data_IF_501472510862
#
_entry.id   IF_501472510862
#
_cell.length_a   1.000
_cell.length_b   1.000
_cell.length_c   1.000
_cell.angle_alpha   90.00
_cell.angle_beta   90.00
_cell.angle_gamma   90.00
#
_symmetry.space_group_name_H-M   'P 1'
#
loop_
_entity.id
_entity.type
_entity.pdbx_description
1 polymer ?
#
# COMPACT_ATOMS: atom_id res chain seq x y z
N UNK A 1 -6.28 14.00 12.24
CA UNK A 1 -6.50 12.84 12.10
C UNK A 1 -6.26 11.96 11.13
N UNK A 2 -5.74 10.79 11.48
CA UNK A 2 -4.96 10.26 10.33
C UNK A 2 -5.98 9.85 9.30
N UNK A 3 -5.32 9.07 8.47
CA UNK A 3 -6.21 8.34 7.07
C UNK A 3 -4.97 7.03 6.81
N UNK A 4 -6.14 6.03 6.39
CA UNK A 4 -5.88 4.75 6.53
C UNK A 4 -5.94 4.09 5.05
N UNK A 5 -5.20 3.93 4.15
CA UNK A 5 -5.67 3.09 2.62
C UNK A 5 -5.69 1.98 2.77
N UNK A 6 -6.70 0.95 2.86
CA UNK A 6 -6.45 -0.42 2.53
C UNK A 6 -6.22 -1.17 1.22
N UNK A 7 -5.71 -1.75 0.65
CA UNK A 7 -5.10 -2.60 -0.35
C UNK A 7 -5.59 -3.60 -0.07
N UNK A 8 -6.38 -4.47 -0.99
CA UNK A 8 -6.54 -6.04 -1.04
C UNK A 8 -6.46 -6.21 -2.36
N UNK A 9 -5.85 -7.30 -2.68
CA UNK A 9 -5.26 -7.97 -3.74
C UNK A 9 -4.52 -9.43 -3.87
N UNK A 10 -4.44 -10.01 -5.27
CA UNK A 10 -4.47 -11.80 -5.10
C UNK A 10 -3.16 -11.15 -6.08
N UNK A 11 -2.35 -12.44 -5.25
CA UNK A 11 -0.95 -12.85 -6.40
C UNK A 11 -0.41 -13.98 -6.16
N UNK A 12 0.28 -14.48 -7.15
CA UNK A 12 1.17 -16.11 -6.75
C UNK A 12 2.30 -15.40 -7.30
N UNK A 13 2.58 -13.97 -7.40
CA UNK A 13 4.02 -13.54 -7.51
C UNK A 13 4.50 -12.52 -6.42
N UNK A 14 4.18 -13.03 -5.15
CA UNK A 14 4.29 -12.26 -4.23
C UNK A 14 5.79 -11.71 -3.82
N UNK A 15 6.54 -12.60 -3.64
CA UNK A 15 8.47 -12.45 -4.14
C UNK A 15 8.67 -11.35 -4.95
N UNK A 16 8.39 -11.63 -5.82
CA UNK A 16 8.73 -10.59 -7.37
C UNK A 16 7.94 -9.24 -6.67
N UNK A 17 6.55 -9.08 -5.74
CA UNK A 17 6.34 -8.00 -5.75
C UNK A 17 6.92 -7.38 -4.29
N UNK A 18 7.52 -8.76 -3.33
CA UNK A 18 8.67 -7.23 -2.49
C UNK A 18 9.42 -6.93 -2.98
N UNK A 19 10.09 -7.21 -4.14
CA UNK A 19 11.42 -6.64 -4.92
C UNK A 19 10.95 -5.06 -5.28
N UNK A 20 9.99 -5.13 -5.59
CA UNK A 20 9.10 -3.96 -6.29
C UNK A 20 8.86 -2.52 -5.65
N UNK A 21 8.23 -3.29 -4.44
CA UNK A 21 8.06 -2.46 -3.21
C UNK A 21 9.48 -1.66 -2.55
N UNK A 22 10.24 -2.81 -2.73
CA UNK A 22 11.38 -2.51 -1.82
C UNK A 22 12.23 -1.31 -2.90
N UNK A 23 12.02 -1.80 -4.45
CA UNK A 23 12.68 -0.34 -4.89
C UNK A 23 11.98 1.03 -4.99
N UNK A 24 10.47 0.60 -4.84
CA UNK A 24 9.79 2.36 -4.25
C UNK A 24 9.94 3.11 -3.20
N UNK A 25 10.22 2.23 -2.29
CA UNK A 25 11.01 2.46 -0.59
C UNK A 25 12.38 3.57 -1.27
N UNK A 26 13.70 2.46 -1.63
CA UNK A 26 14.34 3.45 -2.13
C UNK A 26 14.27 4.86 -3.16
N UNK A 27 13.88 4.20 -4.04
CA UNK A 27 13.37 5.74 -4.87
C UNK A 27 12.35 6.99 -4.47
N UNK A 28 11.18 6.33 -3.88
CA UNK A 28 10.40 7.62 -2.94
C UNK A 28 11.24 8.00 -2.11
N UNK A 29 11.90 7.37 -0.82
CA UNK A 29 12.91 7.94 0.31
C UNK A 29 12.42 8.86 0.74
N UNK A 30 12.81 10.50 1.11
CA UNK A 30 12.17 11.38 1.58
C UNK A 30 10.43 12.19 1.14
N UNK A 31 10.38 11.55 -0.06
CA UNK A 31 9.46 12.29 -0.46
C UNK A 31 8.22 11.33 -0.18
N UNK A 32 8.10 10.11 0.11
CA UNK A 32 6.76 9.14 0.23
C UNK A 32 6.70 9.70 1.73
N UNK A 33 5.10 10.00 1.69
CA UNK A 33 4.01 10.66 3.01
C UNK A 33 3.52 9.67 3.45
N UNK A 34 3.50 8.51 3.30
CA UNK A 34 3.18 7.18 4.27
C UNK A 34 4.05 6.86 5.81
N UNK A 35 3.07 6.75 6.64
CA UNK A 35 3.91 7.10 7.69
C UNK A 35 3.91 5.42 8.59
N UNK A 36 3.32 4.67 8.06
CA UNK A 36 3.47 3.09 8.65
C UNK A 36 2.60 2.15 7.50
N UNK A 37 3.52 1.07 7.24
CA UNK A 37 2.41 -0.10 6.32
C UNK A 37 2.69 -1.25 7.02
N UNK A 38 1.68 -1.59 6.78
CA UNK A 38 1.50 -3.02 7.62
C UNK A 38 0.69 -4.04 6.36
N UNK A 39 1.41 -5.36 6.00
CA UNK A 39 1.63 -5.84 4.84
C UNK A 39 1.05 -7.49 5.46
N UNK A 40 -0.01 -7.66 5.23
CA UNK A 40 -0.87 -8.91 5.63
C UNK A 40 -1.03 -10.03 4.71
N UNK A 41 -1.00 -11.37 5.06
CA UNK A 41 -1.32 -12.75 4.53
C UNK A 41 -2.85 -12.68 5.08
N UNK A 42 -3.98 -13.34 3.68
CA UNK A 42 -4.61 -13.69 4.45
C UNK A 42 -4.48 -15.27 5.48
N UNK A 43 -4.83 -15.81 6.49
CA UNK A 43 -4.80 -16.48 6.90
C UNK A 43 -5.13 -18.36 6.43
N UNK A 44 -6.52 -17.49 5.96
CA UNK A 44 -7.15 -19.13 5.16
C UNK A 44 -7.31 -19.09 4.51
N UNK A 45 -6.67 -18.10 3.22
CA UNK A 45 -6.05 -17.40 1.62
C UNK A 45 -4.74 -17.56 1.39
N UNK A 46 -3.92 -17.78 1.26
CA UNK A 46 -2.31 -17.79 0.77
C UNK A 46 -2.20 -16.80 -0.13
N UNK A 47 -3.21 -16.89 -1.09
CA UNK A 47 -3.11 -15.97 -2.09
C UNK A 47 -3.46 -14.52 -2.30
N UNK A 48 -3.80 -14.12 -0.87
CA UNK A 48 -4.80 -13.39 -0.81
C UNK A 48 -3.87 -12.23 0.57
N UNK A 49 -3.52 -10.94 -0.06
CA UNK A 49 -2.94 -10.15 0.57
C UNK A 49 -3.75 -8.54 0.90
N UNK A 50 -3.57 -8.25 2.04
CA UNK A 50 -4.07 -7.24 2.43
C UNK A 50 -3.05 -5.87 3.25
N UNK A 51 -3.29 -4.78 2.17
CA UNK A 51 -1.73 -4.23 2.65
C UNK A 51 -2.42 -2.93 2.99
N UNK A 52 -2.22 -2.69 4.70
CA UNK A 52 -2.54 -1.02 5.59
C UNK A 52 -1.99 -0.32 5.59
N UNK A 53 -2.01 0.93 5.02
CA UNK A 53 -1.27 2.57 4.81
C UNK A 53 -1.79 3.25 5.62
N UNK A 54 -0.74 3.73 6.65
CA UNK A 54 -1.35 4.94 7.42
C UNK A 54 -0.24 6.26 7.02
N UNK A 55 -1.18 7.16 6.98
CA UNK A 55 -1.04 8.69 6.28
C UNK A 55 -1.34 9.74 7.91
N UNK A 56 -0.81 10.83 7.30
CA UNK A 56 -1.29 11.72 8.56
C UNK A 56 -2.66 12.46 8.18
N UNK A 57 -2.62 12.32 6.98
CA UNK A 57 -3.92 13.20 5.98
C UNK A 57 -4.58 12.42 4.92
N UNK A 58 -5.79 12.65 4.26
CA UNK A 58 -6.24 12.38 2.88
C UNK A 58 -5.53 12.81 1.99
N UNK A 59 -4.92 14.09 2.29
CA UNK A 59 -4.42 15.45 1.35
C UNK A 59 -2.69 14.54 0.80
N UNK A 60 -2.22 13.95 2.23
CA UNK A 60 -0.79 13.37 2.25
C UNK A 60 -0.91 12.08 1.63
N UNK A 61 -2.04 11.45 1.56
CA UNK A 61 -1.84 9.67 0.95
C UNK A 61 -2.33 10.29 -0.65
N UNK A 62 -2.67 11.71 -1.11
CA UNK A 62 -3.03 11.89 -2.42
C UNK A 62 -1.73 12.24 -2.95
N UNK A 63 -0.54 13.06 -2.13
CA UNK A 63 0.54 13.38 -2.49
C UNK A 63 1.54 12.44 -3.11
N UNK A 64 1.71 11.68 -1.96
CA UNK A 64 2.17 10.18 -2.13
C UNK A 64 1.84 8.99 -3.43
N UNK A 65 0.16 9.49 -3.87
CA UNK A 65 0.03 8.85 -5.13
C UNK A 65 0.32 9.30 -6.25
N UNK A 66 0.50 10.85 -6.19
CA UNK A 66 0.65 11.78 -7.72
C UNK A 66 2.52 11.28 -7.57
N UNK A 67 3.10 11.27 -6.86
CA UNK A 67 4.83 10.98 -7.22
C UNK A 67 5.20 10.00 -8.22
N UNK A 68 6.09 10.59 -9.34
CA UNK A 68 6.00 9.91 -10.47
C UNK A 68 6.32 8.08 -10.11
N UNK A 69 7.42 7.98 -9.16
CA UNK A 69 7.97 6.81 -8.68
C UNK A 69 6.65 5.79 -8.37
N UNK A 70 5.52 6.18 -7.76
CA UNK A 70 4.57 5.90 -7.50
C UNK A 70 3.57 5.45 -8.21
N UNK A 71 3.77 6.11 -9.18
CA UNK A 71 2.96 5.97 -10.47
C UNK A 71 3.17 4.66 -11.47
N UNK A 72 4.52 4.99 -11.61
CA UNK A 72 5.16 3.61 -12.14
C UNK A 72 5.32 2.09 -11.36
N UNK A 73 5.37 2.56 -10.01
CA UNK A 73 5.29 1.26 -9.01
C UNK A 73 4.25 0.31 -8.74
N UNK A 74 2.91 1.39 -8.92
CA UNK A 74 1.55 1.08 -9.78
C UNK A 74 1.76 0.24 -10.53
N UNK A 75 2.35 0.81 -11.87
CA UNK A 75 1.73 0.17 -12.90
C UNK A 75 2.19 -0.91 -12.87
N UNK A 76 3.99 -1.40 -12.41
CA UNK A 76 4.57 -2.68 -12.32
C UNK A 76 3.49 -3.79 -11.44
N UNK A 77 3.10 -3.10 -10.76
CA UNK A 77 2.33 -3.84 -9.41
C UNK A 77 1.35 -4.70 -10.25
N UNK A 78 0.17 -3.78 -10.39
CA UNK A 78 -0.67 -4.44 -11.57
C UNK A 78 -0.26 -6.03 -12.52
N UNK A 79 1.01 -5.47 -12.94
CA UNK A 79 1.25 -6.60 -13.77
C UNK A 79 1.20 -8.19 -12.94
N UNK A 80 1.79 -7.68 -12.10
CA UNK A 80 2.12 -8.89 -10.77
C UNK A 80 0.93 -9.52 -10.10
N UNK A 81 -0.20 -8.59 -9.95
CA UNK A 81 -1.33 -8.69 -9.43
C UNK A 81 -2.52 -10.01 -10.57
N UNK A 82 -2.99 -10.63 -9.77
CA UNK A 82 -3.87 -11.31 -10.44
C UNK A 82 -5.35 -10.82 -10.02
N UNK A 83 -5.61 -10.23 -10.66
CA UNK A 83 -7.07 -9.44 -10.83
C UNK A 83 -6.57 -8.13 -10.53
N UNK A 84 -7.22 -6.74 -10.37
CA UNK A 84 -7.20 -5.60 -10.34
C UNK A 84 -7.35 -5.91 -8.39
N UNK A 85 -6.93 -5.01 -8.07
CA UNK A 85 -6.65 -4.30 -6.22
C UNK A 85 -8.32 -3.51 -6.27
N UNK A 86 -8.68 -4.20 -4.68
CA UNK A 86 -9.55 -2.99 -4.01
C UNK A 86 -8.70 -2.06 -3.37
N UNK A 87 -9.20 -0.99 -3.63
CA UNK A 87 -8.98 0.06 -2.23
C UNK A 87 -10.03 1.02 -1.94
N UNK A 88 -9.79 0.87 -0.44
CA UNK A 88 -10.35 1.49 0.72
C UNK A 88 -10.31 2.62 1.38
N UNK A 89 -10.83 3.73 1.30
CA UNK A 89 -10.20 5.11 2.17
C UNK A 89 -11.00 5.38 3.21
N UNK A 90 -10.10 5.20 4.39
CA UNK A 90 -10.77 5.24 5.87
C UNK A 90 -10.00 6.42 6.13
N UNK A 91 -11.28 7.69 6.99
CA UNK A 91 -10.36 8.59 8.29
C UNK A 91 -10.78 7.81 9.54
N UNK A 92 -9.70 8.12 9.82
CA UNK A 92 -9.04 7.39 11.46
C UNK A 92 -10.20 7.90 12.80
N UNK A 93 -11.07 7.43 13.12
CA UNK A 93 -11.63 8.45 14.09
C UNK A 93 -11.05 7.91 15.67
N UNK A 94 -10.55 7.50 16.06
CA UNK A 94 -9.97 6.75 17.14
C UNK A 94 -8.81 5.60 17.18
N UNK A 95 -7.42 6.45 17.58
CA UNK A 95 -6.52 5.68 17.73
C UNK A 95 -5.69 5.09 19.04
N UNK A 96 -5.78 3.78 19.73
CA UNK A 96 -5.69 4.15 21.07
C UNK A 96 -4.60 2.83 21.38
N UNK A 97 -3.53 3.05 22.00
CA UNK A 97 -3.12 1.17 22.37
C UNK A 97 -3.72 0.68 23.67
N UNK A 98 -3.69 -0.54 23.64
CA UNK A 98 -4.25 -1.35 24.36
C UNK A 98 -3.46 -1.72 25.19
#
# INVERSE_FOLDING_TARGET
MGFVQIIDFRTSKFDEMQKVGGEWEAAAGADATARRRVLCRDRDDPGRYVNVVFFDSFEEAMKNSELPVTQEFSQRMMQLADGPPTFTNLDVVEDSSI
#
